data_IF_085299333782
#
_entry.id   IF_085299333782
#
_cell.length_a   1.000
_cell.length_b   1.000
_cell.length_c   1.000
_cell.angle_alpha   90.00
_cell.angle_beta   90.00
_cell.angle_gamma   90.00
#
_symmetry.space_group_name_H-M   'P 1'
#
loop_
_entity.id
_entity.type
_entity.pdbx_description
1 polymer ?
#
# COMPACT_ATOMS: atom_id res chain seq x y z
N UNK A 1 47.75 6.62 53.36
CA UNK A 1 48.42 6.57 53.15
C UNK A 1 48.27 6.50 51.20
N UNK A 2 48.56 7.99 50.23
CA UNK A 2 48.70 7.54 48.57
C UNK A 2 46.88 7.73 48.27
N UNK A 3 46.26 8.49 47.49
CA UNK A 3 46.56 9.33 46.41
C UNK A 3 45.53 9.84 45.97
N UNK A 4 45.09 11.34 45.74
CA UNK A 4 43.90 12.01 45.08
C UNK A 4 44.42 11.79 43.29
N UNK A 5 43.37 11.74 42.67
CA UNK A 5 43.24 12.29 41.35
C UNK A 5 41.91 12.48 40.84
N UNK A 6 42.03 13.84 40.87
CA UNK A 6 40.23 14.03 40.30
C UNK A 6 41.15 14.21 38.60
N UNK A 7 39.60 13.87 37.66
CA UNK A 7 39.25 14.14 36.33
C UNK A 7 37.72 15.10 36.41
N UNK A 8 38.10 15.82 35.71
CA UNK A 8 37.05 17.06 35.25
C UNK A 8 36.68 16.88 33.71
N UNK A 9 36.10 17.33 33.24
CA UNK A 9 35.56 17.98 31.42
C UNK A 9 34.83 16.29 31.09
N UNK A 10 33.60 16.32 30.43
CA UNK A 10 32.98 17.85 30.28
C UNK A 10 31.54 17.48 29.56
N UNK A 11 30.80 17.88 30.32
CA UNK A 11 28.99 18.10 29.77
C UNK A 11 28.83 18.49 28.37
N UNK A 12 29.42 17.32 27.41
CA UNK A 12 28.35 17.75 26.43
C UNK A 12 26.93 18.22 26.49
N UNK A 13 26.83 19.71 26.34
CA UNK A 13 25.46 19.71 25.73
C UNK A 13 25.01 20.01 24.28
N UNK A 14 24.45 18.55 24.54
CA UNK A 14 23.37 18.06 23.06
C UNK A 14 22.67 19.56 22.66
N UNK A 15 22.71 20.79 21.63
CA UNK A 15 22.49 21.22 21.50
C UNK A 15 21.23 20.72 21.19
N UNK A 16 19.76 20.83 21.26
CA UNK A 16 18.56 20.82 21.18
C UNK A 16 18.32 21.56 19.32
N UNK A 17 19.27 21.18 18.49
CA UNK A 17 18.03 21.40 16.91
C UNK A 17 16.81 20.60 17.18
N UNK A 18 15.99 21.83 17.60
CA UNK A 18 14.35 21.44 16.89
C UNK A 18 14.35 21.95 15.63
N UNK A 19 14.53 20.97 15.12
CA UNK A 19 14.19 21.28 13.64
C UNK A 19 12.31 21.43 13.67
N UNK A 20 11.88 22.00 13.20
CA UNK A 20 10.40 21.99 13.04
C UNK A 20 10.43 20.89 11.80
N UNK A 21 9.89 19.69 12.28
CA UNK A 21 9.22 19.00 11.26
C UNK A 21 7.56 19.73 10.25
N UNK A 22 8.30 20.26 9.61
CA UNK A 22 6.80 20.65 8.77
C UNK A 22 6.65 19.33 7.78
N UNK A 23 5.52 18.97 8.79
CA UNK A 23 4.57 18.29 7.96
C UNK A 23 4.02 18.46 7.06
N UNK A 24 4.50 18.39 5.85
CA UNK A 24 3.84 18.58 4.54
C UNK A 24 2.41 18.14 4.78
N UNK A 25 1.52 19.13 4.56
CA UNK A 25 0.14 18.61 4.07
C UNK A 25 0.11 17.13 3.66
N UNK A 26 -0.85 16.45 3.91
CA UNK A 26 -0.85 15.00 3.50
C UNK A 26 -1.27 15.44 2.09
N UNK A 27 -0.49 14.80 1.33
CA UNK A 27 -0.93 14.88 -0.35
C UNK A 27 -2.25 14.82 -0.49
N UNK A 28 -3.47 15.47 -0.81
CA UNK A 28 -4.74 15.51 -1.24
C UNK A 28 -4.53 14.45 -2.41
N UNK A 29 -5.06 12.86 -1.80
CA UNK A 29 -5.20 11.80 -2.28
C UNK A 29 -6.16 12.31 -3.79
N UNK A 30 -5.65 12.05 -5.21
CA UNK A 30 -6.41 12.53 -6.42
C UNK A 30 -7.69 11.21 -6.74
N UNK A 31 -8.71 11.87 -6.33
CA UNK A 31 -10.37 11.18 -6.16
C UNK A 31 -10.09 10.22 -7.72
N UNK A 32 -8.95 10.68 -9.16
CA UNK A 32 -9.18 9.59 -10.23
C UNK A 32 -7.47 8.49 -9.89
N UNK A 33 -6.95 8.51 -9.00
CA UNK A 33 -5.62 7.61 -8.66
C UNK A 33 -6.38 6.26 -7.75
N UNK A 34 -6.49 5.22 -8.72
CA UNK A 34 -6.88 4.01 -8.08
C UNK A 34 -5.95 2.96 -7.78
N UNK A 35 -5.65 2.16 -6.92
CA UNK A 35 -5.21 0.94 -6.66
C UNK A 35 -6.00 -0.07 -6.62
N UNK A 36 -5.23 -1.00 -7.16
CA UNK A 36 -5.95 -2.82 -7.34
C UNK A 36 -4.69 -3.32 -6.65
N UNK A 37 -5.48 -3.99 -5.71
CA UNK A 37 -5.02 -5.05 -4.49
C UNK A 37 -5.00 -6.50 -5.03
N UNK A 38 -4.13 -7.29 -4.99
CA UNK A 38 -4.32 -9.18 -4.51
C UNK A 38 -3.62 -9.34 -3.58
N UNK A 39 -4.35 -9.71 -2.45
CA UNK A 39 -4.19 -10.09 -1.23
C UNK A 39 -3.62 -11.34 -1.05
N UNK A 40 -2.72 -11.95 0.00
CA UNK A 40 -2.54 -13.43 0.58
C UNK A 40 -1.23 -13.42 0.05
N UNK A 41 -0.74 -14.98 0.06
CA UNK A 41 0.48 -15.10 0.08
C UNK A 41 0.53 -16.56 -0.91
N UNK A 42 1.67 -16.84 -1.42
CA UNK A 42 1.99 -17.35 -2.45
C UNK A 42 1.57 -16.77 -4.26
N UNK A 43 1.49 -17.28 -4.97
CA UNK A 43 1.66 -16.80 -6.60
C UNK A 43 0.07 -16.58 -7.21
N UNK A 44 -0.55 -15.44 -7.53
CA UNK A 44 -1.55 -15.62 -8.27
C UNK A 44 -0.87 -15.88 -9.97
N UNK A 45 -1.80 -16.93 -10.64
CA UNK A 45 -2.28 -17.19 -11.73
C UNK A 45 -2.03 -16.66 -13.17
N UNK A 46 -3.24 -15.43 -12.65
CA UNK A 46 -3.51 -14.46 -13.52
C UNK A 46 -4.28 -13.37 -12.40
N UNK A 47 -4.06 -12.02 -12.95
CA UNK A 47 -4.80 -10.93 -12.44
C UNK A 47 -4.95 -9.95 -13.18
N UNK A 48 -6.41 -10.23 -13.48
CA UNK A 48 -7.13 -9.14 -14.55
C UNK A 48 -7.82 -7.36 -14.02
N UNK A 49 -7.57 -6.72 -14.51
CA UNK A 49 -8.03 -5.40 -13.51
C UNK A 49 -9.28 -4.57 -15.07
N UNK A 50 -9.85 -3.57 -14.04
CA UNK A 50 -10.76 -3.27 -15.22
C UNK A 50 -10.98 -1.40 -14.75
N UNK A 51 -10.35 -0.55 -15.33
CA UNK A 51 -10.02 -0.51 -17.01
C UNK A 51 -8.85 -1.37 -16.96
N UNK A 52 -9.19 -2.32 -18.68
CA UNK A 52 -8.03 -2.84 -18.68
C UNK A 52 -6.94 -2.71 -19.15
N UNK A 53 -5.71 -3.28 -18.52
CA UNK A 53 -4.21 -2.67 -19.10
C UNK A 53 -3.98 -4.44 -19.54
N UNK A 54 -3.07 -4.71 -18.82
CA UNK A 54 -2.48 -5.26 -18.93
C UNK A 54 -2.82 -6.76 -18.08
N UNK A 55 -3.85 -8.29 -18.74
CA UNK A 55 -3.35 -9.18 -17.63
C UNK A 55 -1.94 -9.99 -17.16
N UNK A 56 -2.06 -10.20 -16.10
CA UNK A 56 -0.64 -10.41 -15.10
C UNK A 56 -0.89 -11.78 -15.20
N UNK A 57 0.35 -11.80 -15.34
CA UNK A 57 0.67 -13.69 -15.05
C UNK A 57 1.62 -14.03 -13.82
N UNK A 58 1.18 -15.24 -12.94
CA UNK A 58 2.52 -15.72 -12.30
C UNK A 58 3.05 -14.79 -11.37
N UNK A 59 1.85 -13.86 -10.76
CA UNK A 59 2.87 -12.45 -9.67
C UNK A 59 2.72 -13.48 -9.09
N UNK A 60 3.95 -12.79 -7.35
CA UNK A 60 3.89 -13.02 -6.37
C UNK A 60 2.56 -12.06 -5.52
N UNK A 61 2.09 -12.64 -4.27
CA UNK A 61 1.00 -11.64 -3.51
C UNK A 61 2.04 -11.64 -2.13
N UNK A 62 1.48 -10.73 -1.59
CA UNK A 62 0.75 -9.61 -2.13
C UNK A 62 1.01 -8.92 -3.72
N UNK A 63 0.38 -8.00 -4.08
CA UNK A 63 0.31 -7.45 -5.40
C UNK A 63 -0.49 -6.45 -5.71
N UNK A 64 0.02 -5.70 -6.52
CA UNK A 64 -0.33 -3.91 -6.49
C UNK A 64 -0.54 -3.44 -7.59
N UNK A 65 -1.23 -2.85 -8.31
CA UNK A 65 -1.06 -1.46 -9.56
C UNK A 65 -1.88 -0.32 -9.02
N UNK A 66 -1.64 1.01 -9.60
CA UNK A 66 -2.42 2.15 -9.78
C UNK A 66 -2.27 2.39 -10.92
N UNK A 67 -3.45 2.98 -11.07
CA UNK A 67 -3.64 3.95 -12.44
C UNK A 67 -4.43 5.21 -12.33
N UNK A 68 -4.35 5.80 -13.40
CA UNK A 68 -4.96 7.08 -13.34
C UNK A 68 -5.75 6.88 -13.96
N UNK A 69 -7.39 6.55 -13.36
CA UNK A 69 -8.39 6.88 -14.03
C UNK A 69 -9.26 7.87 -15.12
N UNK A 70 -8.97 7.51 -16.33
CA UNK A 70 -10.24 8.69 -16.85
C UNK A 70 -10.90 8.96 -16.39
N UNK A 71 -11.61 10.85 -16.08
CA UNK A 71 -13.80 11.00 -15.14
C UNK A 71 -14.36 10.37 -15.49
N UNK A 72 -14.47 9.91 -16.96
CA UNK A 72 -15.26 9.22 -17.49
C UNK A 72 -15.43 7.47 -17.52
N UNK A 73 -14.63 6.99 -16.46
CA UNK A 73 -14.53 5.86 -16.35
C UNK A 73 -14.95 5.80 -14.85
N UNK A 74 -16.19 4.64 -14.94
CA UNK A 74 -17.22 4.67 -13.75
C UNK A 74 -16.88 3.21 -13.20
N UNK A 75 -16.44 2.41 -13.83
CA UNK A 75 -16.17 0.87 -13.23
C UNK A 75 -14.50 0.53 -13.35
N UNK A 76 -14.56 0.01 -12.26
CA UNK A 76 -13.05 -0.46 -11.55
C UNK A 76 -13.42 -2.24 -11.00
N UNK A 77 -12.54 -2.83 -10.90
CA UNK A 77 -12.39 -4.13 -11.47
C UNK A 77 -11.24 -5.15 -10.76
N UNK A 78 -11.33 -5.86 -9.90
CA UNK A 78 -9.84 -6.80 -10.02
C UNK A 78 -10.56 -8.11 -9.77
N UNK A 79 -9.81 -8.92 -10.92
CA UNK A 79 -9.93 -10.40 -10.12
C UNK A 79 -8.87 -11.58 -10.42
N UNK A 80 -8.64 -12.19 -8.95
CA UNK A 80 -7.02 -12.97 -9.40
C UNK A 80 -7.75 -14.73 -8.89
N UNK A 81 -6.66 -15.00 -9.62
CA UNK A 81 -6.59 -16.74 -9.92
C UNK A 81 -5.44 -16.75 -8.81
N UNK A 82 -5.63 -17.57 -7.68
CA UNK A 82 -4.91 -18.20 -6.83
C UNK A 82 -4.48 -19.71 -7.53
N UNK A 83 -2.92 -20.18 -7.26
CA UNK A 83 -2.88 -21.33 -7.11
C UNK A 83 -3.22 -22.41 -6.30
N UNK A 84 -3.35 -21.81 -4.79
CA UNK A 84 -3.75 -22.88 -4.02
C UNK A 84 -5.37 -23.07 -3.48
N UNK A 85 -5.21 -23.57 -2.60
CA UNK A 85 -6.72 -23.98 -2.29
C UNK A 85 -7.93 -22.69 -1.39
N UNK A 86 -7.05 -22.11 -1.18
CA UNK A 86 -7.27 -20.95 -0.27
C UNK A 86 -7.45 -19.79 -1.74
N UNK A 87 -9.01 -19.34 -1.89
CA UNK A 87 -8.79 -17.79 -2.91
C UNK A 87 -8.01 -16.51 -2.46
N UNK A 88 -6.82 -16.42 -3.07
CA UNK A 88 -6.60 -14.90 -2.92
C UNK A 88 -7.54 -13.70 -2.49
N UNK A 89 -7.47 -12.73 -1.69
CA UNK A 89 -8.17 -11.57 -1.32
C UNK A 89 -8.33 -10.68 -2.57
N UNK A 90 -8.28 -9.07 -2.23
CA UNK A 90 -8.68 -8.49 -2.84
C UNK A 90 -8.96 -7.13 -2.28
N UNK A 91 -8.65 -5.81 -2.96
CA UNK A 91 -8.67 -4.54 -2.68
C UNK A 91 -8.80 -3.49 -3.58
N UNK A 92 -9.75 -2.85 -3.93
CA UNK A 92 -9.86 -1.58 -4.59
C UNK A 92 -9.75 -0.18 -3.70
N UNK A 93 -9.11 0.95 -3.50
CA UNK A 93 -8.67 2.21 -3.19
C UNK A 93 -8.77 2.85 -4.72
N UNK A 94 -10.01 3.89 -4.26
CA UNK A 94 -10.15 5.02 -4.99
C UNK A 94 -9.54 6.91 -4.30
N UNK A 95 -8.85 7.48 -4.41
CA UNK A 95 -8.92 8.74 -3.87
C UNK A 95 -8.24 8.10 -2.49
N UNK A 96 -7.29 7.32 -2.22
CA UNK A 96 -6.93 6.97 -1.03
C UNK A 96 -8.28 6.02 -0.11
N UNK A 97 -9.52 5.62 -0.78
CA UNK A 97 -9.95 5.55 0.45
C UNK A 97 -10.95 3.99 -0.07
N UNK A 98 -10.78 2.88 0.17
CA UNK A 98 -11.01 1.67 0.30
C UNK A 98 -12.70 1.41 -0.33
N UNK A 99 -12.74 0.83 -1.47
CA UNK A 99 -14.04 1.17 -1.92
C UNK A 99 -14.93 0.22 -2.29
N UNK A 100 -14.04 -1.24 -2.60
CA UNK A 100 -14.10 -2.50 -2.41
C UNK A 100 -12.89 -3.32 -1.74
N UNK A 101 -13.49 -4.84 -1.01
CA UNK A 101 -12.61 -5.53 -0.56
C UNK A 101 -13.24 -6.73 0.19
N UNK A 102 -12.98 -7.70 -0.31
CA UNK A 102 -12.63 -8.70 -0.14
C UNK A 102 -11.47 -9.96 0.87
N UNK A 103 -11.92 -10.75 1.83
CA UNK A 103 -10.91 -10.77 2.64
C UNK A 103 -9.87 -12.45 2.25
N UNK A 104 -8.89 -12.62 2.22
CA UNK A 104 -8.43 -13.47 1.58
C UNK A 104 -9.19 -15.14 2.47
N UNK A 105 -9.34 -15.88 1.27
CA UNK A 105 -10.24 -16.79 1.30
C UNK A 105 -12.23 -16.70 0.68
N UNK A 106 -12.29 -14.99 0.33
CA UNK A 106 -13.12 -14.82 -0.41
C UNK A 106 -13.66 -15.18 -1.77
N UNK A 107 -13.77 -14.51 -2.86
CA UNK A 107 -14.18 -14.76 -3.92
C UNK A 107 -13.17 -14.31 -5.00
N UNK A 108 -11.77 -13.58 -4.62
CA UNK A 108 -10.96 -12.96 -5.05
C UNK A 108 -11.35 -12.20 -6.64
N UNK A 109 -12.42 -11.64 -5.82
CA UNK A 109 -13.46 -10.54 -7.24
C UNK A 109 -13.52 -9.19 -5.91
N UNK A 110 -13.35 -8.32 -6.65
CA UNK A 110 -13.53 -7.06 -6.28
C UNK A 110 -14.11 -6.21 -7.47
N UNK A 111 -15.33 -5.27 -7.26
CA UNK A 111 -16.02 -4.43 -8.47
C UNK A 111 -16.47 -3.38 -6.99
N UNK A 112 -16.32 -2.53 -7.78
CA UNK A 112 -16.63 -1.04 -7.70
C UNK A 112 -16.75 0.07 -9.11
N UNK A 113 -18.46 0.76 -8.82
CA UNK A 113 -18.74 1.50 -9.50
C UNK A 113 -18.89 2.88 -8.66
N UNK A 114 -18.21 4.37 -8.91
CA UNK A 114 -19.28 5.11 -8.85
C UNK A 114 -20.08 6.13 -9.53
#
# INVERSE_FOLDING_TARGET
MKRVTRAAGSALAITALSGLFMTAPPASADPNTVVFEALGTGTALTIDTDPAVDRVYNAPLPWSRTIQAAPDVTLFQVVVVGTGTTPPGCRITVGGQVVAQQPVGGSAHCIYTR
#
